data_IF_839070372243
#
_entry.id   IF_839070372243
#
_cell.length_a   1.000
_cell.length_b   1.000
_cell.length_c   1.000
_cell.angle_alpha   90.00
_cell.angle_beta   90.00
_cell.angle_gamma   90.00
#
_symmetry.space_group_name_H-M   'P 1'
#
loop_
_entity.id
_entity.type
_entity.pdbx_description
1 polymer ?
#
# COMPACT_ATOMS: atom_id res chain seq x y z
N UNK A 1 22.70 -0.50 -27.37
CA UNK A 1 21.16 -1.42 -26.55
C UNK A 1 21.55 -0.97 -25.04
N UNK A 2 21.25 -0.33 -24.35
CA UNK A 2 21.72 -0.79 -23.19
C UNK A 2 20.39 -1.56 -22.53
N UNK A 3 21.02 -2.65 -21.76
CA UNK A 3 20.31 -3.91 -20.90
C UNK A 3 20.00 -3.39 -20.17
N UNK A 4 18.71 -3.23 -19.76
CA UNK A 4 18.44 -2.63 -18.44
C UNK A 4 18.39 -4.04 -17.48
N UNK A 5 19.33 -4.21 -16.15
CA UNK A 5 19.95 -5.94 -15.58
C UNK A 5 18.63 -5.00 -14.69
N UNK A 6 18.12 -5.65 -13.90
CA UNK A 6 17.32 -5.83 -12.77
C UNK A 6 17.90 -6.81 -11.83
N UNK A 7 18.61 -6.59 -10.52
CA UNK A 7 18.88 -7.08 -9.32
C UNK A 7 17.87 -7.78 -9.02
N UNK A 8 17.44 -9.34 -9.27
CA UNK A 8 16.48 -9.69 -9.00
C UNK A 8 16.54 -10.58 -7.29
N UNK A 9 17.31 -10.97 -6.95
CA UNK A 9 18.28 -11.01 -5.63
C UNK A 9 17.94 -10.01 -4.88
N UNK A 10 18.46 -8.85 -5.26
CA UNK A 10 18.20 -7.73 -4.18
C UNK A 10 16.51 -7.24 -4.57
N UNK A 11 15.90 -7.53 -5.14
CA UNK A 11 14.55 -7.11 -5.31
C UNK A 11 13.51 -7.85 -4.58
N UNK A 12 14.02 -9.24 -4.81
CA UNK A 12 13.23 -10.41 -3.89
C UNK A 12 13.61 -10.29 -2.09
N UNK A 13 14.93 -9.55 -1.56
CA UNK A 13 15.25 -9.62 -0.17
C UNK A 13 14.96 -8.21 -0.21
N UNK A 14 14.19 -7.44 -0.74
CA UNK A 14 13.83 -6.33 -0.43
C UNK A 14 12.24 -6.31 0.26
N UNK A 15 11.50 -7.11 -0.41
CA UNK A 15 10.20 -7.38 -0.22
C UNK A 15 10.20 -7.89 0.99
N UNK A 16 10.59 -8.64 1.98
CA UNK A 16 9.67 -7.97 3.52
C UNK A 16 10.30 -7.01 4.27
N UNK A 17 11.12 -6.34 3.77
CA UNK A 17 10.88 -4.74 4.22
C UNK A 17 9.90 -3.84 3.69
N UNK A 18 9.65 -4.23 2.44
CA UNK A 18 8.37 -3.53 2.35
C UNK A 18 6.88 -3.83 2.45
N UNK A 19 7.18 -5.03 2.83
CA UNK A 19 5.52 -5.79 3.61
C UNK A 19 5.91 -5.00 4.67
N UNK A 20 6.76 -4.93 5.55
CA UNK A 20 6.63 -4.65 7.19
C UNK A 20 6.73 -3.16 7.15
N UNK A 21 7.31 -2.62 6.06
CA UNK A 21 6.26 -0.96 6.05
C UNK A 21 4.92 -1.00 5.86
N UNK A 22 4.43 -1.58 5.34
CA UNK A 22 3.45 -1.91 4.68
C UNK A 22 2.10 -1.99 5.74
N UNK A 23 2.43 -3.41 6.61
CA UNK A 23 1.84 -3.38 7.62
C UNK A 23 1.82 -2.51 8.67
N UNK A 24 2.75 -1.49 8.67
CA UNK A 24 3.02 -0.62 9.99
C UNK A 24 1.61 0.53 9.18
N UNK A 25 2.10 0.95 7.76
CA UNK A 25 1.00 1.76 7.88
C UNK A 25 -0.59 1.95 7.75
N UNK A 26 -0.55 0.23 7.76
CA UNK A 26 -1.81 -0.35 7.66
C UNK A 26 -2.85 -0.29 9.09
N UNK A 27 -1.80 -0.25 9.88
CA UNK A 27 -1.97 -0.24 11.81
C UNK A 27 -2.24 1.16 11.69
N UNK A 28 -1.28 2.11 11.46
CA UNK A 28 -1.33 3.42 11.62
C UNK A 28 -2.77 4.02 10.86
N UNK A 29 -3.21 3.48 9.96
CA UNK A 29 -4.41 3.47 8.94
C UNK A 29 -5.81 2.96 10.51
N UNK A 30 -5.87 1.81 10.67
CA UNK A 30 -6.64 1.18 11.60
C UNK A 30 -7.26 2.11 12.73
N UNK A 31 -5.56 2.31 13.45
CA UNK A 31 -5.73 3.14 14.57
C UNK A 31 -6.10 4.47 14.97
N UNK A 32 -5.91 5.11 13.04
CA UNK A 32 -6.50 6.42 12.89
C UNK A 32 -8.12 6.53 13.21
N UNK A 33 -8.56 5.13 12.28
CA UNK A 33 -10.05 5.11 12.07
C UNK A 33 -10.66 4.76 13.07
N UNK A 34 -10.15 3.76 14.21
CA UNK A 34 -10.74 3.39 15.57
C UNK A 34 -10.64 4.66 16.13
N UNK A 35 -9.41 5.65 16.35
CA UNK A 35 -10.15 6.72 16.91
C UNK A 35 -11.70 7.41 16.38
N UNK A 36 -11.46 7.85 15.21
CA UNK A 36 -12.35 8.86 14.61
C UNK A 36 -13.66 8.27 15.18
N UNK A 37 -13.86 6.71 15.18
CA UNK A 37 -15.15 6.36 14.70
C UNK A 37 -15.37 6.07 16.39
N UNK A 38 -14.52 5.91 17.55
CA UNK A 38 -14.84 5.79 18.60
C UNK A 38 -15.24 7.04 19.35
N UNK A 39 -15.09 8.46 18.41
CA UNK A 39 -15.18 9.64 18.92
C UNK A 39 -17.09 10.04 19.15
N UNK A 40 -18.05 9.43 18.04
CA UNK A 40 -19.36 9.12 18.23
C UNK A 40 -19.19 11.03 18.03
N UNK A 41 -20.92 11.39 18.31
CA UNK A 41 -21.54 12.60 18.38
C UNK A 41 -21.33 12.78 20.19
N UNK A 42 -19.94 13.53 20.56
CA UNK A 42 -20.07 14.07 21.93
C UNK A 42 -20.12 15.37 21.96
N UNK A 43 -20.47 15.96 21.29
CA UNK A 43 -20.45 17.65 21.29
C UNK A 43 -21.81 18.15 21.51
N UNK A 44 -22.91 17.38 21.99
CA UNK A 44 -24.21 17.60 22.08
C UNK A 44 -25.27 18.14 21.21
N UNK A 45 -26.50 17.97 21.24
CA UNK A 45 -27.45 18.87 20.62
C UNK A 45 -27.83 20.06 20.10
N UNK A 46 -26.92 21.06 21.18
CA UNK A 46 -27.00 22.53 21.42
C UNK A 46 -26.66 23.23 19.65
N UNK A 47 -26.94 24.52 20.08
CA UNK A 47 -26.71 25.32 18.33
C UNK A 47 -25.29 25.47 18.56
N UNK A 48 -23.99 25.02 18.84
CA UNK A 48 -23.03 25.22 19.19
C UNK A 48 -22.27 23.69 18.76
N UNK A 49 -23.39 22.35 19.54
CA UNK A 49 -22.71 21.37 19.15
C UNK A 49 -23.29 20.70 17.54
N UNK A 50 -23.99 20.91 16.96
CA UNK A 50 -24.93 21.27 15.80
C UNK A 50 -24.09 21.42 14.72
N UNK A 51 -23.32 23.42 14.86
CA UNK A 51 -22.53 23.84 14.57
C UNK A 51 -21.07 23.25 13.99
N UNK A 52 -20.50 22.71 15.50
CA UNK A 52 -19.62 22.20 15.29
C UNK A 52 -19.58 20.89 14.80
N UNK A 53 -20.85 19.69 14.55
CA UNK A 53 -21.21 18.35 13.60
C UNK A 53 -21.18 18.86 12.29
N UNK A 54 -21.55 19.67 11.98
CA UNK A 54 -21.45 20.22 10.50
C UNK A 54 -20.40 20.53 9.72
N UNK A 55 -19.24 20.66 10.20
CA UNK A 55 -18.00 20.58 10.37
C UNK A 55 -16.87 20.02 10.45
N UNK A 56 -17.13 19.15 11.70
CA UNK A 56 -16.30 17.84 11.90
C UNK A 56 -16.67 16.65 11.06
N UNK A 57 -18.07 16.31 11.05
CA UNK A 57 -18.54 14.80 10.35
C UNK A 57 -18.22 14.90 8.85
N UNK A 58 -18.30 15.74 8.25
CA UNK A 58 -17.63 15.97 6.26
C UNK A 58 -16.28 15.45 6.45
N UNK A 59 -15.75 16.36 7.14
CA UNK A 59 -13.95 16.44 7.54
C UNK A 59 -13.78 14.98 8.16
N UNK A 60 -13.89 14.55 9.14
CA UNK A 60 -13.93 13.42 9.24
C UNK A 60 -14.10 11.88 8.21
N UNK A 61 -15.19 12.02 7.47
CA UNK A 61 -15.50 11.36 6.21
C UNK A 61 -14.50 11.55 5.04
N UNK A 62 -13.83 12.73 4.84
CA UNK A 62 -13.06 13.03 3.79
C UNK A 62 -11.90 12.78 4.48
N UNK A 63 -11.48 12.61 5.83
CA UNK A 63 -10.12 11.76 6.48
C UNK A 63 -10.44 10.24 6.36
N UNK A 64 -11.33 9.64 6.42
CA UNK A 64 -11.41 8.37 6.57
C UNK A 64 -11.47 7.66 5.00
N UNK A 65 -11.81 8.28 3.56
CA UNK A 65 -11.69 7.93 2.45
C UNK A 65 -10.31 8.06 1.96
N UNK A 66 -9.26 9.16 2.77
CA UNK A 66 -7.86 9.46 2.06
C UNK A 66 -7.17 7.92 2.82
N UNK A 67 -7.51 7.56 4.12
CA UNK A 67 -7.21 6.31 5.17
C UNK A 67 -7.18 5.69 4.09
N UNK A 68 -8.25 5.38 3.80
CA UNK A 68 -8.67 4.12 2.55
C UNK A 68 -7.97 4.30 1.53
N UNK A 69 -7.51 5.10 0.93
CA UNK A 69 -6.78 5.57 -0.39
C UNK A 69 -5.16 4.90 -0.09
N UNK A 70 -5.00 5.48 1.31
CA UNK A 70 -3.61 5.23 1.36
C UNK A 70 -3.32 3.98 1.83
N UNK A 71 -4.55 2.97 2.45
CA UNK A 71 -4.24 1.63 2.33
C UNK A 71 -3.79 1.36 1.08
N UNK A 72 -4.94 1.81 0.34
CA UNK A 72 -4.69 0.96 -1.39
C UNK A 72 -3.41 1.00 -2.04
N UNK A 73 -2.66 2.42 -2.01
CA UNK A 73 -1.77 2.62 -2.28
C UNK A 73 -0.81 1.80 -1.82
N UNK A 74 -0.55 1.78 -0.85
CA UNK A 74 0.56 0.89 0.19
C UNK A 74 0.45 -0.39 -0.30
N UNK A 75 -0.48 -1.48 -0.41
CA UNK A 75 -0.64 -2.53 -1.29
C UNK A 75 -0.14 -2.59 -2.15
N UNK A 76 -0.29 -1.71 -3.16
CA UNK A 76 -0.72 -1.37 -4.39
C UNK A 76 1.26 -1.71 -4.99
N UNK A 77 1.99 -0.30 -3.71
CA UNK A 77 2.81 -0.57 -4.28
C UNK A 77 3.80 -2.23 -3.17
N UNK A 78 3.30 -2.92 -2.70
CA UNK A 78 3.72 -4.15 -2.22
C UNK A 78 3.52 -5.22 -3.68
N UNK A 79 2.38 -5.25 -4.37
CA UNK A 79 1.86 -5.76 -4.97
C UNK A 79 2.30 -5.86 -6.39
N UNK A 80 2.79 -4.59 -7.29
CA UNK A 80 4.06 -4.01 -7.81
C UNK A 80 5.20 -4.66 -8.03
N UNK A 81 5.82 -4.55 -6.44
CA UNK A 81 6.98 -5.07 -6.54
C UNK A 81 7.23 -6.75 -6.31
N UNK A 82 5.61 -7.21 -5.81
CA UNK A 82 6.16 -8.69 -6.22
C UNK A 82 5.81 -8.97 -7.88
N UNK A 83 5.54 -8.90 -8.57
CA UNK A 83 4.57 -8.66 -9.73
C UNK A 83 6.40 -8.57 -10.54
N UNK A 84 6.74 -7.72 -10.50
CA UNK A 84 7.82 -7.14 -11.15
C UNK A 84 9.00 -8.07 -10.80
N UNK A 85 9.09 -8.43 -9.31
CA UNK A 85 10.32 -9.92 -9.30
C UNK A 85 9.91 -11.05 -9.77
N UNK A 86 8.98 -11.49 -9.73
CA UNK A 86 8.21 -12.29 -10.71
C UNK A 86 8.39 -12.55 -12.44
N UNK A 87 8.45 -11.79 -12.73
CA UNK A 87 8.46 -11.34 -14.15
C UNK A 87 9.71 -11.41 -14.45
N UNK A 88 10.50 -10.75 -13.77
CA UNK A 88 12.10 -10.89 -14.07
C UNK A 88 12.59 -12.30 -13.92
N UNK A 89 12.38 -12.72 -12.77
CA UNK A 89 12.49 -13.89 -12.49
C UNK A 89 12.02 -15.49 -13.80
N UNK A 90 10.97 -15.15 -14.26
CA UNK A 90 10.36 -15.77 -15.73
C UNK A 90 11.09 -15.56 -16.55
N UNK A 91 11.49 -14.28 -16.98
CA UNK A 91 12.32 -13.78 -17.98
C UNK A 91 13.40 -14.18 -18.40
N UNK A 92 14.15 -14.54 -17.12
CA UNK A 92 15.74 -14.83 -16.87
C UNK A 92 15.41 -16.51 -17.09
N UNK A 93 14.95 -17.12 -16.12
CA UNK A 93 14.34 -19.10 -16.81
C UNK A 93 14.23 -18.67 -17.77
N UNK A 94 13.32 -18.31 -18.59
CA UNK A 94 12.79 -18.57 -20.15
C UNK A 94 14.12 -17.99 -21.25
N UNK A 95 14.94 -17.45 -20.74
CA UNK A 95 16.07 -16.97 -21.45
C UNK A 95 17.79 -17.85 -21.88
N UNK A 96 17.58 -18.27 -20.28
CA UNK A 96 18.02 -19.60 -19.88
C UNK A 96 17.77 -20.72 -20.70
N UNK A 97 16.90 -21.22 -20.54
CA UNK A 97 16.56 -22.39 -21.49
C UNK A 97 16.58 -21.88 -22.50
N UNK A 98 16.33 -21.14 -23.61
CA UNK A 98 16.71 -20.42 -24.70
C UNK A 98 18.38 -20.46 -25.17
N UNK A 99 18.85 -19.93 -24.21
CA UNK A 99 20.25 -20.25 -24.78
C UNK A 99 20.68 -22.09 -23.86
N UNK A 100 20.57 -22.56 -23.61
CA UNK A 100 20.54 -24.29 -23.32
C UNK A 100 19.83 -24.87 -24.79
N UNK A 101 19.09 -24.78 -25.12
CA UNK A 101 18.77 -25.14 -26.31
C UNK A 101 19.18 -24.57 -27.69
N UNK A 102 19.97 -23.44 -27.69
CA UNK A 102 21.09 -23.11 -29.33
C UNK A 102 22.38 -23.26 -28.85
N UNK A 103 22.82 -24.22 -27.72
CA UNK A 103 23.57 -24.49 -27.57
C UNK A 103 24.05 -25.90 -27.80
N UNK A 104 22.73 -26.71 -28.38
CA UNK A 104 23.11 -28.24 -28.19
C UNK A 104 22.76 -28.09 -29.99
#
# INVERSE_FOLDING_TARGET
MSTIRVDEEALQASRPAITRVADKVADAVRAARAVIEAEGECWGADEIGQEFAGKYSPAAAEGLTGLDLLQQAVNGVGDGVGAVATDFGVQDDNNSTGVQQAAQ
#
